data_IF_450486969751
#
_entry.id   IF_450486969751
#
_cell.length_a   1.000
_cell.length_b   1.000
_cell.length_c   1.000
_cell.angle_alpha   90.00
_cell.angle_beta   90.00
_cell.angle_gamma   90.00
#
_symmetry.space_group_name_H-M   'P 1'
#
loop_
_entity.id
_entity.type
_entity.pdbx_description
1 polymer ?
#
# COMPACT_ATOMS: atom_id res chain seq x y z
N UNK A 1 -2.61 13.66 12.27
CA UNK A 1 -2.23 12.65 11.06
C UNK A 1 -1.24 13.01 10.00
N UNK A 2 -0.51 12.19 10.30
CA UNK A 2 0.38 12.34 9.35
C UNK A 2 0.07 11.92 8.12
N UNK A 3 0.01 12.90 7.00
CA UNK A 3 -0.71 12.59 5.85
C UNK A 3 0.27 11.98 5.32
N UNK A 4 0.44 10.71 4.46
CA UNK A 4 1.01 9.90 4.17
C UNK A 4 1.06 10.73 2.50
N UNK A 5 2.43 10.91 1.95
CA UNK A 5 2.43 11.43 0.74
C UNK A 5 2.47 10.07 -0.29
N UNK A 6 1.42 9.60 -1.25
CA UNK A 6 1.47 8.78 -1.87
C UNK A 6 2.34 8.84 -2.92
N UNK A 7 3.11 7.83 -3.23
CA UNK A 7 4.55 7.50 -4.58
C UNK A 7 3.62 7.98 -5.73
N UNK A 8 4.46 9.31 -6.23
CA UNK A 8 4.30 9.34 -7.72
C UNK A 8 4.79 8.61 -8.50
N UNK A 9 3.76 7.74 -9.53
CA UNK A 9 3.96 6.86 -10.40
C UNK A 9 4.19 7.42 -11.68
N UNK A 10 5.56 6.56 -12.41
CA UNK A 10 5.16 7.04 -13.77
C UNK A 10 4.37 6.43 -14.48
N UNK A 11 4.11 6.65 -15.74
CA UNK A 11 2.94 6.50 -16.28
C UNK A 11 2.65 4.89 -16.45
N UNK A 12 3.81 3.90 -16.82
CA UNK A 12 3.54 2.22 -16.95
C UNK A 12 3.16 1.65 -15.57
N UNK A 13 3.58 2.26 -14.61
CA UNK A 13 3.33 2.12 -12.79
C UNK A 13 2.01 2.29 -12.64
N UNK A 14 1.38 3.74 -13.06
CA UNK A 14 -0.06 4.17 -13.08
C UNK A 14 -1.06 2.84 -13.59
N UNK A 15 -0.57 2.93 -14.81
CA UNK A 15 -1.44 1.60 -16.01
C UNK A 15 -1.76 0.39 -15.08
N UNK A 16 -0.39 -0.10 -13.96
CA UNK A 16 -0.26 -1.47 -13.57
C UNK A 16 -0.82 -1.30 -12.53
N UNK A 17 -1.01 -0.25 -11.38
CA UNK A 17 -2.18 0.42 -10.57
C UNK A 17 -3.39 -0.06 -10.71
N UNK A 18 -3.80 0.32 -12.73
CA UNK A 18 -5.47 0.35 -12.76
C UNK A 18 -5.71 -0.82 -13.48
N UNK A 19 -4.48 -1.78 -13.66
CA UNK A 19 -4.91 -3.33 -13.86
C UNK A 19 -5.21 -4.05 -13.18
N UNK A 20 -4.58 -3.47 -11.81
CA UNK A 20 -4.45 -4.35 -10.54
C UNK A 20 -5.82 -4.15 -9.58
N UNK A 21 -6.22 -2.53 -9.77
CA UNK A 21 -7.35 -2.31 -9.19
C UNK A 21 -8.89 -3.22 -9.98
N UNK A 22 -8.66 -3.20 -11.29
CA UNK A 22 -9.63 -3.82 -12.07
C UNK A 22 -9.60 -5.36 -11.42
N UNK A 23 -8.29 -5.80 -11.57
CA UNK A 23 -8.42 -7.35 -10.97
C UNK A 23 -8.93 -7.67 -9.17
N UNK A 24 -8.51 -6.36 -8.48
CA UNK A 24 -9.27 -6.75 -7.37
C UNK A 24 -10.46 -6.90 -7.47
N UNK A 25 -11.47 -5.81 -8.18
CA UNK A 25 -12.59 -5.65 -8.17
C UNK A 25 -13.48 -6.89 -8.45
N UNK A 26 -12.46 -7.96 -9.58
CA UNK A 26 -12.83 -9.25 -10.28
C UNK A 26 -12.94 -10.17 -9.10
N UNK A 27 -11.67 -10.49 -8.72
CA UNK A 27 -11.46 -10.97 -7.47
C UNK A 27 -12.56 -11.02 -5.96
N UNK A 28 -12.60 -9.89 -5.79
CA UNK A 28 -13.75 -9.43 -4.71
C UNK A 28 -15.24 -10.13 -4.92
N UNK A 29 -15.75 -9.76 -6.40
CA UNK A 29 -17.27 -9.94 -6.49
C UNK A 29 -17.19 -11.81 -6.95
N UNK A 30 -15.83 -12.01 -6.81
CA UNK A 30 -16.16 -13.44 -6.89
C UNK A 30 -15.45 -14.35 -5.20
N UNK A 31 -15.48 -13.44 -4.35
CA UNK A 31 -14.93 -14.21 -3.20
C UNK A 31 -13.88 -14.74 -2.76
N UNK A 32 -13.13 -14.52 -3.68
CA UNK A 32 -11.32 -14.77 -4.02
C UNK A 32 -10.62 -14.26 -2.93
N UNK A 33 -11.04 -14.40 -1.76
CA UNK A 33 -10.31 -13.72 -0.54
C UNK A 33 -8.51 -13.72 -0.61
N UNK A 34 -8.38 -14.79 -0.81
CA UNK A 34 -6.63 -15.04 -0.82
C UNK A 34 -5.81 -14.11 -1.93
N UNK A 35 -6.27 -14.42 -2.73
CA UNK A 35 -5.89 -13.98 -3.91
C UNK A 35 -6.16 -12.48 -4.14
N UNK A 36 -7.65 -11.74 -3.73
CA UNK A 36 -7.73 -10.29 -3.67
C UNK A 36 -6.69 -9.85 -2.39
N UNK A 37 -6.40 -10.27 -1.60
CA UNK A 37 -5.50 -9.54 -0.47
C UNK A 37 -4.13 -9.83 -1.59
N UNK A 38 -3.66 -10.74 -1.76
CA UNK A 38 -2.34 -10.72 -2.73
C UNK A 38 -2.16 -9.01 -3.42
N UNK A 39 -3.47 -8.71 -4.12
CA UNK A 39 -3.47 -8.01 -5.02
C UNK A 39 -3.63 -6.45 -4.05
N UNK A 40 -4.69 -6.47 -3.01
CA UNK A 40 -3.93 -5.14 -2.13
C UNK A 40 -2.49 -5.11 -1.97
N UNK A 41 -1.96 -6.00 -1.19
CA UNK A 41 -0.52 -6.20 -0.92
C UNK A 41 0.20 -5.54 -1.92
N UNK A 42 -0.09 -5.87 -3.29
CA UNK A 42 0.64 -5.20 -4.40
C UNK A 42 0.93 -4.02 -4.67
N UNK A 43 -0.62 -3.01 -4.50
CA UNK A 43 -1.01 -2.01 -4.96
C UNK A 43 -0.13 -1.16 -3.38
N UNK A 44 -0.84 -1.82 -2.73
CA UNK A 44 0.15 -0.92 -1.10
C UNK A 44 1.72 -0.69 -1.54
N UNK A 45 2.46 -1.64 -2.02
CA UNK A 45 3.99 -1.43 -2.11
C UNK A 45 3.98 -0.81 -3.36
N UNK A 46 3.17 -0.67 -4.42
CA UNK A 46 3.57 -0.11 -5.46
C UNK A 46 2.93 1.62 -5.22
N UNK A 47 2.18 1.67 -4.49
CA UNK A 47 2.17 3.47 -4.05
C UNK A 47 2.83 3.59 -2.86
N UNK A 48 3.67 2.65 -2.40
CA UNK A 48 4.91 3.18 -1.23
C UNK A 48 3.57 3.27 0.10
N UNK A 49 2.90 2.53 0.48
CA UNK A 49 1.81 2.94 1.48
C UNK A 49 3.06 2.27 2.24
N UNK A 50 2.71 3.35 3.74
CA UNK A 50 3.65 2.10 4.75
C UNK A 50 3.29 1.00 5.49
N UNK A 51 3.50 -0.29 5.54
CA UNK A 51 2.94 -1.38 6.21
C UNK A 51 2.39 -0.99 7.73
N UNK A 52 2.19 -1.77 8.48
CA UNK A 52 1.71 -1.72 9.50
C UNK A 52 2.67 -1.46 10.62
N UNK A 53 3.69 -1.66 10.39
CA UNK A 53 4.90 -1.52 10.86
C UNK A 53 5.58 0.14 10.98
N UNK A 54 5.60 0.16 9.80
CA UNK A 54 6.43 1.65 9.69
C UNK A 54 5.00 2.45 10.49
N UNK A 55 3.50 2.17 9.93
CA UNK A 55 2.18 3.09 11.10
C UNK A 55 2.67 2.82 12.09
N UNK A 56 2.87 1.75 12.77
CA UNK A 56 2.98 1.80 14.25
C UNK A 56 4.34 2.39 14.70
N UNK A 57 5.36 2.54 13.84
CA UNK A 57 6.65 3.58 14.18
C UNK A 57 6.31 4.78 14.46
N UNK A 58 5.67 5.90 13.29
CA UNK A 58 4.73 6.94 12.91
C UNK A 58 3.94 7.25 14.29
N UNK A 59 3.23 6.28 14.54
CA UNK A 59 2.62 6.54 15.61
C UNK A 59 3.43 6.67 16.85
N UNK A 60 3.72 5.87 17.07
CA UNK A 60 5.12 6.25 18.52
C UNK A 60 6.72 6.90 18.46
N UNK A 61 6.48 7.90 17.36
CA UNK A 61 7.05 8.99 17.42
C UNK A 61 8.99 8.42 17.22
N UNK A 62 8.52 7.33 16.19
CA UNK A 62 9.54 6.55 15.31
C UNK A 62 9.93 6.93 14.14
N UNK A 63 11.07 6.94 13.48
CA UNK A 63 11.35 7.00 12.33
C UNK A 63 11.00 5.56 11.52
N UNK A 64 11.02 5.57 10.24
CA UNK A 64 10.72 4.34 9.38
C UNK A 64 11.02 3.25 9.78
N UNK A 65 12.05 2.99 10.00
CA UNK A 65 13.47 1.82 10.74
C UNK A 65 12.83 1.64 12.26
N UNK A 66 11.85 2.64 12.75
CA UNK A 66 12.02 2.54 14.21
C UNK A 66 12.33 2.76 15.29
N UNK A 67 13.58 3.84 14.39
CA UNK A 67 14.44 4.91 15.11
C UNK A 67 13.84 6.05 15.72
N UNK A 68 14.33 6.67 17.37
CA UNK A 68 13.39 7.40 17.63
C UNK A 68 13.51 8.66 17.37
N UNK A 69 12.47 9.54 16.90
CA UNK A 69 12.77 10.90 15.97
C UNK A 69 13.37 12.15 17.23
N UNK A 70 14.19 12.42 17.31
CA UNK A 70 15.31 13.62 18.33
C UNK A 70 14.42 14.47 18.43
#
# INVERSE_FOLDING_TARGET
MTHFAERVLTGELAEARKQLERILAVLDEHEESDAAYCVCEAIERLIGAPTTIEQWYLMTGRGPEGEPLA
#
